data_IF_298625699263
#
_entry.id   IF_298625699263
#
_cell.length_a   1.000
_cell.length_b   1.000
_cell.length_c   1.000
_cell.angle_alpha   90.00
_cell.angle_beta   90.00
_cell.angle_gamma   90.00
#
_symmetry.space_group_name_H-M   'P 1'
#
loop_
_entity.id
_entity.type
_entity.pdbx_description
1 polymer ?
#
# COMPACT_ATOMS: atom_id res chain seq x y z
N UNK A 1 0.40 -22.46 5.76
CA UNK A 1 0.52 -21.73 6.70
C UNK A 1 0.28 -19.85 5.89
N UNK A 2 -0.66 -19.69 6.45
CA UNK A 2 -0.75 -17.86 5.83
C UNK A 2 0.54 -16.87 6.14
N UNK A 3 0.46 -16.08 5.23
CA UNK A 3 1.26 -15.21 5.58
C UNK A 3 1.36 -14.36 6.31
N UNK A 4 2.14 -13.02 6.37
CA UNK A 4 2.12 -11.93 7.43
C UNK A 4 2.34 -10.63 7.01
N UNK A 5 1.27 -9.93 7.16
CA UNK A 5 1.35 -8.54 6.90
C UNK A 5 1.29 -7.73 8.18
N UNK A 6 2.02 -6.28 8.15
CA UNK A 6 2.52 -5.83 9.18
C UNK A 6 2.19 -3.98 8.48
N UNK A 7 1.71 -3.17 9.34
CA UNK A 7 2.05 -2.32 8.34
C UNK A 7 2.01 -0.68 9.75
N UNK A 8 3.34 -0.29 9.86
CA UNK A 8 3.52 0.42 11.18
C UNK A 8 4.01 2.04 10.36
N UNK A 9 4.00 2.86 11.75
CA UNK A 9 4.24 4.42 11.86
C UNK A 9 5.68 4.22 11.86
N UNK A 10 6.59 4.59 10.87
CA UNK A 10 8.00 4.81 11.20
C UNK A 10 8.45 6.61 12.06
N UNK A 11 7.76 7.18 11.73
CA UNK A 11 8.08 8.50 11.96
C UNK A 11 6.50 9.48 11.63
N UNK A 12 6.96 10.66 11.60
CA UNK A 12 5.84 11.43 10.88
C UNK A 12 5.91 11.62 9.90
N UNK A 13 4.91 10.79 9.37
CA UNK A 13 4.39 10.95 7.94
C UNK A 13 4.97 9.91 6.81
N UNK A 14 5.26 8.76 8.03
CA UNK A 14 5.97 7.63 7.58
C UNK A 14 5.50 6.58 7.95
N UNK A 15 5.38 5.72 7.07
CA UNK A 15 4.68 3.99 7.13
C UNK A 15 5.59 3.00 6.47
N UNK A 16 6.04 1.96 7.60
CA UNK A 16 6.89 1.30 6.53
C UNK A 16 5.94 0.26 6.73
N UNK A 17 5.45 -0.93 5.41
CA UNK A 17 4.52 -2.01 5.21
C UNK A 17 5.72 -3.15 5.54
N UNK A 18 5.08 -4.19 5.61
CA UNK A 18 6.53 -5.61 5.57
C UNK A 18 5.41 -6.90 5.42
N UNK A 19 6.54 -7.74 4.81
CA UNK A 19 5.51 -9.30 4.76
C UNK A 19 4.67 -9.64 3.19
N UNK A 20 3.67 -10.11 3.07
CA UNK A 20 2.87 -10.38 1.97
C UNK A 20 1.61 -9.52 1.89
N UNK A 21 1.71 -8.85 0.72
CA UNK A 21 0.52 -8.13 0.32
C UNK A 21 -0.34 -9.21 -0.84
N UNK A 22 -1.22 -9.86 0.02
CA UNK A 22 -1.80 -10.96 -1.13
C UNK A 22 -2.96 -11.56 -0.86
N UNK A 23 -3.77 -11.81 -1.45
CA UNK A 23 -5.98 -11.66 -1.54
C UNK A 23 -5.53 -12.30 -0.03
N UNK A 24 -4.93 -13.44 0.61
CA UNK A 24 -5.10 -13.73 1.94
C UNK A 24 -5.06 -12.50 2.87
N UNK A 25 -4.54 -11.57 3.21
CA UNK A 25 -3.69 -10.77 3.65
C UNK A 25 -4.67 -9.19 3.33
N UNK A 26 -5.23 -9.32 2.29
CA UNK A 26 -6.04 -7.67 1.82
C UNK A 26 -6.79 -7.34 2.66
N UNK A 27 -7.57 -8.00 3.41
CA UNK A 27 -8.71 -7.46 4.32
C UNK A 27 -8.20 -6.83 5.27
N UNK A 28 -7.42 -7.30 6.11
CA UNK A 28 -6.31 -7.16 7.06
C UNK A 28 -5.79 -5.82 6.85
N UNK A 29 -4.80 -5.73 5.50
CA UNK A 29 -4.08 -4.77 4.99
C UNK A 29 -5.24 -3.47 4.93
N UNK A 30 -6.41 -3.63 4.51
CA UNK A 30 -7.20 -2.30 4.21
C UNK A 30 -7.57 -1.93 5.12
N UNK A 31 -7.80 -3.03 6.58
CA UNK A 31 -8.25 -2.63 7.98
C UNK A 31 -7.06 -1.29 8.22
N UNK A 32 -5.77 -2.22 8.54
CA UNK A 32 -4.58 -1.19 9.23
C UNK A 32 -4.62 -0.09 8.21
N UNK A 33 -4.52 -0.19 7.37
CA UNK A 33 -3.67 1.24 6.29
C UNK A 33 -4.95 2.14 6.65
N UNK A 34 -6.38 2.07 6.54
CA UNK A 34 -7.26 2.98 6.62
C UNK A 34 -6.98 3.79 7.87
N UNK A 35 -6.94 3.24 8.86
CA UNK A 35 -6.76 3.23 9.85
C UNK A 35 -5.55 4.43 10.89
N UNK A 36 -4.34 3.99 9.81
CA UNK A 36 -3.54 4.57 9.51
C UNK A 36 -3.33 5.98 8.85
N UNK A 37 -4.02 5.79 8.13
CA UNK A 37 -4.14 7.20 6.56
C UNK A 37 -4.99 8.07 7.37
N UNK A 38 -6.24 7.90 7.86
CA UNK A 38 -6.19 9.25 8.31
C UNK A 38 -6.04 9.78 9.75
N UNK A 39 -5.09 9.44 10.14
CA UNK A 39 -4.06 10.18 11.80
C UNK A 39 -3.08 11.50 10.89
N UNK A 40 -2.86 11.64 10.00
CA UNK A 40 -1.99 12.88 9.30
C UNK A 40 -2.17 12.92 8.21
N UNK A 41 -2.28 14.37 7.42
CA UNK A 41 -2.43 14.58 5.99
C UNK A 41 -1.51 14.62 5.02
N UNK A 42 -0.21 13.70 4.99
CA UNK A 42 0.87 12.60 4.12
C UNK A 42 1.29 12.23 4.72
N UNK A 43 0.96 11.26 3.56
CA UNK A 43 2.27 9.69 4.16
C UNK A 43 3.13 9.50 3.03
N UNK A 44 4.27 9.25 3.39
CA UNK A 44 4.69 8.17 2.35
C UNK A 44 4.89 7.03 3.08
N UNK A 45 4.50 6.10 2.37
CA UNK A 45 4.28 4.42 2.59
C UNK A 45 5.41 3.45 1.87
N UNK A 46 6.65 2.94 2.60
CA UNK A 46 7.40 2.47 2.38
C UNK A 46 7.28 1.06 2.13
N UNK A 47 7.47 0.37 0.93
CA UNK A 47 7.18 -1.24 0.55
C UNK A 47 8.45 -1.88 0.38
N UNK A 48 9.63 -1.44 0.81
CA UNK A 48 10.48 -2.47 0.20
C UNK A 48 10.84 -3.86 1.01
N UNK A 49 9.94 -3.68 2.23
CA UNK A 49 9.72 -4.94 3.22
C UNK A 49 8.68 -5.52 2.51
N UNK A 50 8.05 -5.53 1.54
CA UNK A 50 6.45 -5.89 1.54
C UNK A 50 7.76 -7.54 -0.14
N UNK A 51 7.52 -8.84 0.97
CA UNK A 51 8.37 -10.18 0.27
C UNK A 51 7.88 -10.23 -1.23
N UNK A 52 5.88 -10.36 -1.09
CA UNK A 52 5.05 -10.66 -2.12
C UNK A 52 4.18 -9.85 -2.12
N UNK A 53 3.56 -9.69 -3.49
CA UNK A 53 1.74 -9.05 -3.38
C UNK A 53 1.62 -9.97 -4.76
N UNK A 54 0.68 -9.81 -5.11
CA UNK A 54 -0.21 -10.23 -5.79
C UNK A 54 -1.60 -9.21 -6.42
N UNK A 55 -2.44 -9.75 -7.62
CA UNK A 55 -3.01 -8.23 -7.94
C UNK A 55 -3.91 -7.83 -6.66
N UNK A 56 -4.63 -8.79 -5.67
CA UNK A 56 -5.29 -8.54 -5.01
C UNK A 56 -4.31 -7.61 -4.38
N UNK A 57 -3.46 -7.68 -4.03
CA UNK A 57 -2.27 -6.74 -2.89
C UNK A 57 -2.38 -4.90 -4.23
N UNK A 58 -2.27 -5.27 -5.18
CA UNK A 58 -2.04 -4.16 -5.82
C UNK A 58 -3.45 -3.19 -5.61
N UNK A 59 -4.10 -3.98 -5.76
CA UNK A 59 -6.10 -3.77 -5.56
C UNK A 59 -6.30 -2.48 -3.85
N UNK A 60 -4.96 -3.02 -2.98
CA UNK A 60 -4.60 -2.77 -1.92
C UNK A 60 -4.26 -1.48 -1.89
N UNK A 61 -2.97 -1.10 -2.73
CA UNK A 61 -2.77 -0.35 -2.58
C UNK A 61 -3.30 1.20 -3.50
N UNK A 62 -4.38 0.56 -4.44
CA UNK A 62 -4.63 1.18 -4.91
C UNK A 62 -6.05 2.10 -4.27
N UNK A 63 -6.67 1.00 -3.08
CA UNK A 63 -7.62 1.58 -2.61
C UNK A 63 -7.32 2.49 -1.58
N UNK A 64 -5.92 2.54 -0.74
CA UNK A 64 -5.38 3.34 0.09
C UNK A 64 -5.73 4.68 -0.60
N UNK A 65 -4.68 4.61 -1.87
CA UNK A 65 -4.81 6.00 -2.28
C UNK A 65 -6.20 6.53 -2.32
N UNK A 66 -7.27 6.04 -3.13
CA UNK A 66 -8.73 6.58 -2.69
C UNK A 66 -9.49 6.53 -1.43
N UNK A 67 -8.82 6.06 -0.18
CA UNK A 67 -9.29 6.07 0.90
C UNK A 67 -8.41 7.57 1.56
N UNK A 68 -7.30 7.79 1.00
CA UNK A 68 -6.57 9.43 1.12
C UNK A 68 -7.27 10.20 0.52
N UNK A 69 -7.19 10.44 -0.66
CA UNK A 69 -8.21 11.00 -1.16
C UNK A 69 -9.60 11.67 -0.99
N UNK A 70 -10.07 10.62 -0.29
CA UNK A 70 -11.76 10.81 0.13
C UNK A 70 -11.51 11.36 1.91
N UNK A 71 -10.35 11.30 2.17
CA UNK A 71 -10.30 12.05 4.00
C UNK A 71 -9.61 12.99 3.25
N UNK A 72 -8.98 13.69 2.13
CA UNK A 72 -8.32 14.85 2.29
C UNK A 72 -6.89 14.83 2.54
N UNK A 73 -6.09 13.40 2.35
CA UNK A 73 -5.32 13.35 2.40
C UNK A 73 -4.07 12.56 1.48
N UNK A 74 -2.99 12.86 1.55
CA UNK A 74 -2.15 12.40 0.42
C UNK A 74 -1.42 11.15 0.76
N UNK A 75 -1.10 10.09 -0.57
CA UNK A 75 -0.44 8.62 0.14
C UNK A 75 0.50 8.65 -1.31
N UNK A 76 2.05 8.79 -0.48
CA UNK A 76 2.87 8.33 -1.73
C UNK A 76 3.62 7.00 -1.46
N UNK A 77 3.66 5.95 -2.79
CA UNK A 77 3.82 4.82 -2.19
C UNK A 77 5.89 4.93 -2.75
N UNK A 78 6.83 4.45 -1.62
CA UNK A 78 8.17 3.99 -2.32
C UNK A 78 8.43 2.42 -2.23
N UNK A 79 9.30 2.10 -3.03
CA UNK A 79 10.01 0.68 -3.16
C UNK A 79 8.67 -0.18 -3.03
N UNK A 80 8.19 -0.06 -4.23
CA UNK A 80 7.32 -1.08 -4.45
C UNK A 80 7.53 -1.87 -5.06
N UNK A 81 7.45 -3.49 -4.78
CA UNK A 81 8.17 -4.75 -5.45
C UNK A 81 8.04 -4.83 -6.89
N UNK A 82 8.26 -4.98 -7.40
CA UNK A 82 8.75 -5.21 -9.38
C UNK A 82 7.92 -6.51 -9.54
N UNK A 83 7.55 -7.25 -8.73
CA UNK A 83 6.39 -8.10 -9.56
C UNK A 83 4.71 -7.45 -9.38
N UNK A 84 4.74 -6.92 -8.30
CA UNK A 84 3.89 -5.68 -7.73
C UNK A 84 3.73 -4.90 -8.99
N UNK A 85 4.59 -3.65 -9.14
CA UNK A 85 4.77 -3.09 -10.52
C UNK A 85 4.40 -3.65 -12.01
N UNK A 86 4.98 -4.64 -11.91
CA UNK A 86 4.55 -5.78 -13.29
C UNK A 86 2.88 -6.28 -13.35
N UNK A 87 2.27 -6.10 -12.37
CA UNK A 87 1.20 -6.38 -12.47
C UNK A 87 0.32 -4.91 -12.47
N UNK A 88 0.57 -4.13 -12.02
CA UNK A 88 -0.03 -2.71 -11.97
C UNK A 88 0.38 -2.01 -13.75
N UNK A 89 1.33 -2.51 -14.13
CA UNK A 89 1.62 -1.99 -15.88
C UNK A 89 0.84 -2.79 -16.63
N UNK A 90 0.68 -4.09 -16.52
CA UNK A 90 -0.72 -5.00 -17.40
C UNK A 90 -1.96 -4.26 -16.70
N UNK A 91 -2.56 -4.11 -15.81
CA UNK A 91 -3.69 -3.40 -15.60
C UNK A 91 -3.54 -1.90 -15.53
N UNK A 92 -3.03 -0.62 -16.49
CA UNK A 92 -2.73 0.20 -16.36
C UNK A 92 -2.43 1.43 -15.25
N UNK A 93 -2.19 0.84 -14.21
CA UNK A 93 -2.43 1.11 -12.63
C UNK A 93 -0.79 2.22 -12.41
N UNK A 94 0.29 1.64 -13.31
CA UNK A 94 0.97 2.01 -12.91
C UNK A 94 1.75 3.65 -12.58
N UNK A 95 1.25 4.32 -13.84
CA UNK A 95 1.66 6.12 -13.60
C UNK A 95 0.65 5.96 -12.00
N UNK A 96 -0.31 5.59 -11.65
CA UNK A 96 -1.52 6.17 -10.80
C UNK A 96 -0.70 5.51 -9.26
N UNK A 97 0.07 4.84 -9.45
CA UNK A 97 1.12 4.02 -8.01
C UNK A 97 1.95 4.87 -7.73
N UNK A 98 2.86 5.26 -9.24
CA UNK A 98 3.68 5.94 -9.24
C UNK A 98 3.82 7.56 -8.94
N UNK A 99 2.59 8.28 -8.53
CA UNK A 99 2.30 9.11 -8.64
C UNK A 99 3.17 10.13 -10.15
N UNK A 100 2.86 9.45 -11.19
CA UNK A 100 3.54 9.95 -12.90
C UNK A 100 1.99 10.94 -13.27
#
# INVERSE_FOLDING_TARGET
>A
MSGRFTIEQAGPGQLVASGELSFEMAAQALRQGDELIRREPAWVIDLARVESGDSAGVAVLVDWLATAKARGCSVTYRGIPAQMLAIARISDLEDLLLAR
#
